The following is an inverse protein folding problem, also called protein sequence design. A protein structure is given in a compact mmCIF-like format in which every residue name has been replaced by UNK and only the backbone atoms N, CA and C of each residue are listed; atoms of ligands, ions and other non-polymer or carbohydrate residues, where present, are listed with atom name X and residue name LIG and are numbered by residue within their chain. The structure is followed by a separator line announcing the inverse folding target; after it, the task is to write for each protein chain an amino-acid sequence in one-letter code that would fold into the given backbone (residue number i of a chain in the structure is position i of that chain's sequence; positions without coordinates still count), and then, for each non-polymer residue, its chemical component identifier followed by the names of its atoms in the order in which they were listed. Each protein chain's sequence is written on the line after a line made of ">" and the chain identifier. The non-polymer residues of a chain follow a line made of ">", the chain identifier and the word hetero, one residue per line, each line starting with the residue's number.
data_IF_949165329593
#
_entry.id   IF_949165329593
#
_cell.length_a   1.000
_cell.length_b   1.000
_cell.length_c   1.000
_cell.angle_alpha   90.00
_cell.angle_beta   90.00
_cell.angle_gamma   90.00
#
_symmetry.space_group_name_H-M   'P 1'
#
loop_
_entity.id
_entity.type
_entity.pdbx_description
1 polymer ?
#
# COMPACT_ATOMS: atom_id res chain seq x y z
N UNK A 1 -65.90 40.14 -20.70
CA UNK A 1 -65.06 40.77 -19.45
C UNK A 1 -64.17 39.54 -18.50
N UNK A 2 -63.49 38.49 -18.87
CA UNK A 2 -63.64 37.39 -18.03
C UNK A 2 -61.48 36.86 -18.59
N UNK A 3 -60.70 37.78 -18.79
CA UNK A 3 -59.87 37.30 -19.18
C UNK A 3 -58.75 37.97 -18.50
N UNK A 4 -58.83 39.25 -17.74
CA UNK A 4 -57.91 39.52 -16.19
C UNK A 4 -58.17 38.66 -15.02
N UNK A 5 -59.10 37.61 -14.77
CA UNK A 5 -58.78 36.53 -13.57
C UNK A 5 -58.09 35.51 -13.74
N UNK A 6 -57.94 35.25 -15.21
CA UNK A 6 -57.22 33.92 -15.71
C UNK A 6 -55.56 33.83 -15.47
N UNK A 7 -55.53 35.41 -15.87
CA UNK A 7 -54.02 35.31 -16.13
C UNK A 7 -53.64 36.21 -14.45
N UNK A 8 -54.20 36.36 -13.80
CA UNK A 8 -53.51 36.35 -12.23
C UNK A 8 -53.70 35.31 -11.78
N UNK A 9 -54.19 34.37 -12.24
CA UNK A 9 -53.98 33.10 -11.21
C UNK A 9 -53.15 32.23 -12.10
N UNK A 10 -52.73 32.09 -12.91
CA UNK A 10 -51.49 32.19 -13.87
C UNK A 10 -49.98 32.78 -13.18
N UNK A 11 -50.18 34.11 -12.63
CA UNK A 11 -49.11 35.04 -12.17
C UNK A 11 -48.55 34.52 -10.67
N UNK A 12 -49.78 34.21 -10.15
CA UNK A 12 -49.02 33.87 -8.68
C UNK A 12 -48.47 32.11 -8.38
N UNK A 13 -48.43 31.40 -9.77
CA UNK A 13 -48.05 29.79 -9.61
C UNK A 13 -46.50 29.94 -9.71
N UNK A 14 -46.19 31.15 -10.58
CA UNK A 14 -45.06 30.94 -11.69
C UNK A 14 -43.46 31.60 -10.08
N UNK A 15 -43.92 31.68 -9.06
CA UNK A 15 -43.41 32.59 -7.87
C UNK A 15 -43.06 31.72 -6.93
N UNK A 16 -43.23 30.70 -6.70
CA UNK A 16 -42.63 29.45 -6.02
C UNK A 16 -41.35 28.98 -6.44
N UNK A 17 -40.56 29.46 -6.02
CA UNK A 17 -39.07 29.56 -6.31
C UNK A 17 -39.07 29.21 -4.72
N UNK A 18 -39.41 27.53 -4.77
CA UNK A 18 -39.22 26.62 -3.11
C UNK A 18 -37.58 27.33 -3.20
N UNK A 19 -37.34 27.25 -2.41
CA UNK A 19 -35.97 27.45 -1.53
C UNK A 19 -35.92 25.65 -1.42
N UNK A 20 -34.72 25.13 -2.15
CA UNK A 20 -34.45 23.87 -1.80
C UNK A 20 -34.02 23.82 -0.60
N UNK A 21 -34.81 23.89 0.21
CA UNK A 21 -34.25 23.46 2.11
C UNK A 21 -32.79 22.58 2.05
N UNK A 22 -31.81 23.10 2.55
CA UNK A 22 -30.69 22.29 2.62
C UNK A 22 -30.92 20.85 3.59
N UNK A 23 -31.66 19.61 2.79
CA UNK A 23 -31.83 18.75 4.38
C UNK A 23 -30.32 18.85 4.98
N UNK A 24 -29.27 18.05 4.45
CA UNK A 24 -27.93 18.05 5.25
C UNK A 24 -27.02 18.99 5.01
N UNK A 25 -26.69 19.84 6.02
CA UNK A 25 -25.62 20.54 5.82
C UNK A 25 -24.01 20.00 6.45
N UNK A 26 -23.17 20.11 4.77
CA UNK A 26 -21.81 19.78 5.02
C UNK A 26 -21.15 21.08 5.35
N UNK A 27 -20.08 20.78 6.37
CA UNK A 27 -19.75 22.17 6.57
C UNK A 27 -17.93 21.46 7.11
N UNK A 28 -16.93 21.98 6.59
CA UNK A 28 -15.53 21.64 7.21
C UNK A 28 -14.66 22.69 7.77
N UNK A 29 -14.30 22.44 9.13
CA UNK A 29 -13.83 23.20 9.80
C UNK A 29 -12.31 22.69 10.13
N UNK A 30 -11.15 23.82 10.40
CA UNK A 30 -9.78 23.70 10.47
C UNK A 30 -9.07 24.03 8.76
N UNK A 31 -8.69 25.30 8.83
CA UNK A 31 -7.92 25.96 8.11
C UNK A 31 -6.32 25.52 8.39
N UNK A 32 -5.83 24.56 8.29
CA UNK A 32 -4.98 23.02 8.95
C UNK A 32 -3.61 23.64 7.72
N UNK A 33 -2.47 23.90 7.81
CA UNK A 33 -1.28 23.43 7.30
C UNK A 33 -0.63 22.45 7.51
N UNK A 34 -0.05 21.96 6.76
CA UNK A 34 1.01 20.79 6.42
C UNK A 34 2.40 20.90 6.30
N UNK A 35 3.32 21.09 7.52
CA UNK A 35 4.78 20.76 7.46
C UNK A 35 5.34 19.75 6.86
N UNK A 36 5.57 19.82 5.87
CA UNK A 36 6.97 18.35 5.71
C UNK A 36 8.08 19.26 5.82
N UNK A 37 8.55 18.80 6.88
CA UNK A 37 10.00 19.66 7.28
C UNK A 37 11.25 18.40 7.20
N UNK A 38 10.77 17.07 6.63
CA UNK A 38 11.82 16.21 6.63
C UNK A 38 11.38 14.95 5.71
N UNK A 39 12.35 14.32 4.92
CA UNK A 39 12.11 13.21 4.21
C UNK A 39 11.18 12.21 4.80
N UNK A 40 10.96 11.74 6.17
CA UNK A 40 9.87 10.95 6.73
C UNK A 40 8.32 11.20 6.24
N UNK A 41 7.73 10.41 7.56
CA UNK A 41 6.04 10.16 6.95
C UNK A 41 5.70 11.34 7.67
N UNK A 42 5.07 12.55 7.17
CA UNK A 42 4.22 13.65 8.39
C UNK A 42 2.94 13.16 8.58
N UNK A 43 2.50 13.25 9.83
CA UNK A 43 1.29 13.20 9.89
C UNK A 43 0.83 14.51 10.46
N UNK A 44 -0.33 15.30 10.30
CA UNK A 44 -1.14 16.00 11.29
C UNK A 44 -2.08 15.34 11.64
N UNK A 45 -2.44 15.57 13.22
CA UNK A 45 -3.15 14.54 13.83
C UNK A 45 -4.86 15.30 13.66
N UNK A 46 -5.74 15.04 13.47
CA UNK A 46 -7.34 15.85 13.50
C UNK A 46 -7.07 17.19 12.61
N UNK A 47 -6.49 17.21 11.56
CA UNK A 47 -5.84 18.22 10.46
C UNK A 47 -7.24 18.61 10.49
N UNK A 48 -8.70 17.91 9.81
CA UNK A 48 -9.63 18.00 9.35
C UNK A 48 -11.16 17.54 9.76
N UNK A 49 -11.37 18.25 10.22
CA UNK A 49 -13.05 18.45 11.00
C UNK A 49 -14.60 18.25 9.84
N UNK A 50 -14.79 17.32 9.26
CA UNK A 50 -16.04 16.97 8.71
C UNK A 50 -17.31 17.16 9.28
N UNK A 51 -18.04 18.10 9.10
CA UNK A 51 -18.87 18.22 10.06
C UNK A 51 -20.16 18.00 9.27
N UNK A 52 -21.36 17.14 9.85
CA UNK A 52 -22.72 16.60 8.63
C UNK A 52 -23.93 17.18 9.83
N UNK A 53 -24.65 17.96 9.88
CA UNK A 53 -25.71 18.12 10.27
C UNK A 53 -27.18 18.03 9.68
N UNK A 54 -27.91 17.33 10.54
CA UNK A 54 -29.80 16.95 9.77
C UNK A 54 -30.29 17.90 10.28
N UNK A 55 -31.42 18.48 9.80
CA UNK A 55 -32.68 19.25 10.65
C UNK A 55 -34.21 19.07 10.37
N UNK A 56 -34.93 18.96 10.89
CA UNK A 56 -36.30 18.10 11.24
C UNK A 56 -36.96 17.55 9.72
N UNK A 57 -37.46 16.52 10.07
CA UNK A 57 -38.06 15.66 9.13
C UNK A 57 -38.61 16.25 7.44
N UNK A 58 -37.81 15.09 6.61
CA UNK A 58 -37.66 14.15 5.20
C UNK A 58 -37.63 12.97 5.24
N UNK A 59 -37.44 12.33 6.51
CA UNK A 59 -36.97 10.93 6.01
C UNK A 59 -37.69 9.86 4.87
N UNK A 60 -36.98 9.52 4.71
CA UNK A 60 -36.43 7.89 3.54
C UNK A 60 -35.47 7.88 2.40
N UNK A 61 -35.05 9.25 2.42
CA UNK A 61 -33.28 9.40 1.52
C UNK A 61 -32.27 9.53 2.17
N UNK A 62 -32.04 9.65 3.33
CA UNK A 62 -30.87 9.59 3.84
C UNK A 62 -30.34 8.26 5.52
N UNK A 63 -31.19 7.04 4.66
CA UNK A 63 -30.84 5.79 5.15
C UNK A 63 -30.09 5.47 3.89
N UNK A 64 -29.09 4.94 4.69
CA UNK A 64 -27.71 4.20 3.58
C UNK A 64 -27.44 5.42 3.08
N UNK A 65 -27.18 6.12 3.64
CA UNK A 65 -26.08 7.72 3.12
C UNK A 65 -24.19 7.08 2.80
N UNK A 66 -23.96 8.56 1.74
CA UNK A 66 -22.68 8.05 2.11
C UNK A 66 -21.96 9.19 1.29
N UNK A 67 -20.63 9.77 2.37
CA UNK A 67 -19.79 10.87 2.04
C UNK A 67 -18.53 10.31 1.34
N UNK A 68 -18.19 11.02 0.05
CA UNK A 68 -16.59 10.96 -0.33
C UNK A 68 -16.18 11.88 -0.42
N UNK A 69 -15.12 11.59 -0.79
CA UNK A 69 -14.06 13.19 -0.77
C UNK A 69 -13.41 12.62 -2.37
N UNK A 70 -12.76 14.29 -3.00
CA UNK A 70 -11.84 14.07 -4.06
C UNK A 70 -11.61 14.96 -4.41
N UNK A 71 -9.80 15.18 -4.89
CA UNK A 71 -9.09 16.32 -5.13
C UNK A 71 -9.35 17.02 -6.54
N UNK A 72 -9.33 18.15 -6.80
CA UNK A 72 -10.30 18.93 -7.21
C UNK A 72 -9.31 20.23 -7.83
N UNK A 73 -9.17 19.51 -8.98
CA UNK A 73 -7.92 19.86 -9.59
C UNK A 73 -6.30 19.60 -9.35
N UNK A 74 -5.10 19.83 -10.09
CA UNK A 74 -4.13 19.82 -9.57
C UNK A 74 -3.56 20.47 -8.32
N UNK A 75 -2.93 19.82 -7.61
CA UNK A 75 -1.97 19.92 -6.24
C UNK A 75 -0.91 20.85 -6.67
N UNK A 76 -0.91 22.82 -6.69
CA UNK A 76 0.58 22.73 -7.28
C UNK A 76 0.38 24.41 -6.33
N UNK A 77 1.81 24.71 -6.70
CA UNK A 77 2.81 25.80 -5.53
C UNK A 77 2.71 27.14 -6.74
N UNK A 78 1.87 26.84 -8.38
CA UNK A 78 2.56 27.71 -9.46
C UNK A 78 3.43 27.39 -9.97
N UNK A 79 4.33 26.21 -9.72
CA UNK A 79 6.01 25.72 -10.30
C UNK A 79 5.77 24.03 -10.44
N UNK A 80 5.37 23.65 -9.57
CA UNK A 80 5.65 22.09 -9.58
C UNK A 80 3.88 21.87 -9.00
N UNK A 81 3.71 20.37 -9.25
CA UNK A 81 2.48 20.02 -9.04
C UNK A 81 2.76 18.38 -8.38
N UNK A 82 2.37 18.95 -7.25
CA UNK A 82 2.79 17.27 -5.99
C UNK A 82 1.13 16.39 -6.70
N UNK A 83 2.10 15.31 -6.36
CA UNK A 83 1.19 13.87 -7.14
C UNK A 83 -0.21 13.53 -5.68
N UNK A 84 -1.24 13.30 -6.14
CA UNK A 84 -2.05 13.16 -5.01
C UNK A 84 -2.11 12.50 -4.11
N UNK A 85 -1.90 10.96 -4.64
CA UNK A 85 -2.03 9.87 -4.06
C UNK A 85 -0.38 9.63 -2.98
N UNK A 86 0.04 11.03 -2.96
CA UNK A 86 1.18 10.59 -1.91
C UNK A 86 0.29 11.42 -0.54
N UNK A 87 -0.39 12.05 -0.99
CA UNK A 87 -1.76 12.08 0.73
C UNK A 87 -2.42 11.58 0.72
N UNK A 88 -2.65 11.06 2.11
CA UNK A 88 -3.99 10.44 2.65
C UNK A 88 -4.53 10.25 3.64
N UNK A 89 -5.70 10.24 3.58
CA UNK A 89 -6.83 10.55 4.70
C UNK A 89 -6.56 9.47 5.91
N UNK A 90 -6.62 9.34 7.38
CA UNK A 90 -7.14 7.85 8.03
C UNK A 90 -8.05 8.71 9.66
N UNK A 91 -8.90 7.96 9.24
CA UNK A 91 -9.95 8.72 10.31
C UNK A 91 -9.18 8.26 11.64
N UNK A 92 -9.65 9.43 12.50
CA UNK A 92 -9.30 9.27 13.99
C UNK A 92 -10.30 8.91 14.97
N UNK A 93 -11.56 9.74 14.96
CA UNK A 93 -12.40 9.50 15.70
C UNK A 93 -13.29 10.20 15.30
N UNK A 94 -14.66 10.10 16.07
CA UNK A 94 -16.26 11.10 15.50
C UNK A 94 -16.39 11.37 17.25
N UNK A 95 -17.52 12.76 16.93
CA UNK A 95 -18.19 13.11 17.86
C UNK A 95 -19.96 13.30 17.56
N UNK A 96 -21.04 13.16 18.51
CA UNK A 96 -22.23 13.19 17.71
C UNK A 96 -22.66 14.32 18.34
N UNK A 97 -23.87 15.00 18.41
CA UNK A 97 -24.48 15.71 19.25
C UNK A 97 -25.88 16.00 18.44
N UNK A 98 -26.95 16.17 19.65
CA UNK A 98 -28.48 15.67 19.35
C UNK A 98 -29.18 14.62 19.63
N UNK A 99 -30.15 14.63 19.22
CA UNK A 99 -31.04 13.13 18.92
C UNK A 99 -30.70 11.83 18.72
N UNK A 100 -30.22 10.75 19.71
CA UNK A 100 -29.78 9.44 18.96
C UNK A 100 -31.05 8.80 18.53
N UNK A 101 -30.97 7.92 17.69
CA UNK A 101 -32.28 6.75 16.74
C UNK A 101 -31.87 5.95 17.48
N UNK A 102 -31.91 5.34 18.57
CA UNK A 102 -31.42 4.06 19.53
C UNK A 102 -30.42 3.23 19.01
N UNK A 103 -29.94 3.93 17.69
CA UNK A 103 -28.71 2.97 17.40
C UNK A 103 -27.20 3.84 17.59
N UNK A 104 -26.63 2.90 18.76
CA UNK A 104 -25.39 3.36 19.07
C UNK A 104 -24.54 4.28 17.81
N UNK A 105 -24.08 5.54 17.71
CA UNK A 105 -23.52 5.55 16.83
C UNK A 105 -21.68 5.91 17.03
N UNK A 106 -21.44 4.95 16.00
CA UNK A 106 -19.73 4.64 15.67
C UNK A 106 -19.81 4.53 14.42
N UNK A 107 -18.09 4.34 14.55
CA UNK A 107 -17.25 4.41 13.14
C UNK A 107 -18.06 3.01 12.64
N UNK A 108 -18.02 1.94 12.76
CA UNK A 108 -19.08 0.87 12.18
C UNK A 108 -20.44 0.98 11.86
N UNK A 109 -21.25 1.25 12.76
CA UNK A 109 -22.56 2.17 12.13
C UNK A 109 -22.70 2.66 11.37
N UNK A 110 -21.77 3.78 11.09
CA UNK A 110 -21.79 4.71 10.24
C UNK A 110 -21.28 4.38 8.97
N UNK A 111 -20.91 2.95 9.22
CA UNK A 111 -19.99 2.64 7.73
C UNK A 111 -19.12 3.28 7.41
N UNK A 112 -18.21 4.01 7.81
CA UNK A 112 -16.89 4.79 7.83
C UNK A 112 -15.71 3.95 7.63
N UNK A 113 -15.34 3.58 6.52
CA UNK A 113 -13.60 3.52 6.38
C UNK A 113 -12.98 4.14 7.01
N UNK A 114 -12.15 3.17 8.10
CA UNK A 114 -11.02 3.64 9.20
C UNK A 114 -9.74 3.04 8.47
N UNK A 115 -9.45 2.75 7.10
CA UNK A 115 -8.16 2.71 6.58
C UNK A 115 -7.82 3.46 5.98
N UNK A 116 -6.53 3.50 5.96
CA UNK A 116 -5.48 4.90 5.10
C UNK A 116 -5.94 5.12 3.87
N UNK A 117 -6.06 5.84 3.70
CA UNK A 117 -6.98 6.30 2.13
C UNK A 117 -6.49 7.74 1.10
N UNK A 118 -5.46 6.78 0.15
CA UNK A 118 -5.01 7.78 -0.77
C UNK A 118 -6.20 8.92 -1.64
N UNK A 119 -5.58 10.07 -1.10
CA UNK A 119 -6.10 11.26 -2.02
C UNK A 119 -6.27 10.84 -3.31
N UNK A 120 -7.22 11.09 -4.33
CA UNK A 120 -7.68 10.46 -5.58
C UNK A 120 -8.55 11.62 -6.36
N UNK A 121 -8.38 11.45 -7.76
CA UNK A 121 -9.07 12.65 -8.40
C UNK A 121 -10.59 11.86 -9.08
N UNK A 122 -10.48 10.52 -9.13
CA UNK A 122 -11.67 9.77 -8.84
C UNK A 122 -12.60 9.93 -8.14
N UNK A 123 -12.68 10.08 -6.44
CA UNK A 123 -13.13 10.88 -5.49
C UNK A 123 -12.99 8.90 -4.99
N UNK A 124 -12.97 9.06 -3.50
CA UNK A 124 -12.15 7.66 -2.51
C UNK A 124 -13.99 7.79 -1.62
N UNK A 125 -14.37 6.81 -0.98
CA UNK A 125 -15.24 7.03 0.12
C UNK A 125 -14.91 7.03 1.09
N UNK A 126 -15.44 7.92 1.61
CA UNK A 126 -15.59 8.25 3.52
C UNK A 126 -16.12 6.48 4.62
N UNK A 127 -17.50 7.11 3.88
CA UNK A 127 -18.39 6.10 4.45
C UNK A 127 -19.29 4.96 3.10
N UNK A 128 -18.59 3.67 3.24
CA UNK A 128 -19.32 2.72 2.65
C UNK A 128 -20.87 2.99 2.73
N UNK A 129 -21.35 3.26 1.48
CA UNK A 129 -23.31 2.89 1.81
C UNK A 129 -23.70 2.51 1.89
N UNK A 130 -23.00 0.79 1.62
CA UNK A 130 -23.97 -0.57 2.00
C UNK A 130 -23.52 -0.78 3.55
N UNK A 131 -22.40 -0.57 4.04
CA UNK A 131 -22.50 -0.64 5.50
C UNK A 131 -22.87 0.23 6.30
N UNK A 132 -23.29 1.23 5.89
CA UNK A 132 -23.72 2.54 7.06
C UNK A 132 -24.98 2.12 7.15
N UNK A 133 -25.80 1.32 8.45
CA UNK A 133 -27.27 1.21 9.12
C UNK A 133 -27.32 2.06 9.93
N UNK A 134 -26.56 3.19 10.17
CA UNK A 134 -27.24 4.74 10.98
C UNK A 134 -28.08 5.20 10.07
N UNK A 135 -29.08 5.65 10.62
CA UNK A 135 -30.36 6.20 9.71
C UNK A 135 -30.42 7.51 10.11
N UNK A 136 -29.80 8.51 8.86
CA UNK A 136 -29.81 10.07 9.23
C UNK A 136 -31.23 10.65 8.76
N UNK A 137 -32.68 9.77 8.73
CA UNK A 137 -33.53 10.51 8.74
C UNK A 137 -34.24 10.69 10.05
N UNK A 138 -33.73 11.03 10.88
CA UNK A 138 -33.58 11.39 12.16
C UNK A 138 -34.95 12.63 12.13
N UNK A 139 -36.18 12.49 13.07
CA UNK A 139 -36.98 13.61 13.38
C UNK A 139 -36.48 14.82 14.24
N UNK A 140 -35.27 15.00 14.27
CA UNK A 140 -34.65 16.08 15.28
C UNK A 140 -33.52 16.47 14.92
N UNK A 141 -32.91 17.30 15.48
CA UNK A 141 -32.14 17.85 15.22
C UNK A 141 -30.71 16.76 15.37
N UNK A 142 -29.81 16.20 14.91
CA UNK A 142 -28.73 15.63 14.72
C UNK A 142 -27.62 15.80 14.42
N UNK A 143 -26.21 15.92 14.98
CA UNK A 143 -24.82 15.91 14.10
C UNK A 143 -23.57 15.52 14.35
N UNK A 144 -22.67 14.80 13.37
CA UNK A 144 -21.53 13.56 13.25
C UNK A 144 -20.54 15.39 12.98
N UNK A 145 -20.04 15.01 13.54
CA UNK A 145 -18.17 15.32 13.49
C UNK A 145 -17.19 14.35 13.66
N UNK A 146 -16.56 14.01 12.37
CA UNK A 146 -15.81 13.26 11.72
C UNK A 146 -14.63 13.58 11.32
N UNK A 147 -13.30 13.40 12.37
CA UNK A 147 -12.09 14.08 12.40
C UNK A 147 -11.02 12.63 11.57
N UNK A 148 -10.35 13.74 10.61
CA UNK A 148 -9.43 12.56 9.82
C UNK A 148 -7.98 13.32 10.09
N UNK A 149 -6.63 12.52 10.00
CA UNK A 149 -5.22 12.79 10.09
C UNK A 149 -5.11 12.92 8.87
N UNK A 150 -4.23 13.79 8.59
CA UNK A 150 -3.64 14.44 7.36
C UNK A 150 -2.09 13.60 6.94
N UNK A 151 -1.56 12.53 6.16
CA UNK A 151 -0.93 11.87 5.78
C UNK A 151 -0.27 12.08 4.59
N UNK A 152 1.32 12.54 5.02
CA UNK A 152 2.20 12.74 3.55
C UNK A 152 2.83 11.64 3.71
N UNK A 153 3.19 10.84 2.44
CA UNK A 153 4.05 9.90 3.01
C UNK A 153 5.76 10.19 2.60
N UNK A 154 6.44 9.39 3.32
CA UNK A 154 8.16 9.54 3.69
C UNK A 154 8.47 9.49 2.25
N UNK A 155 9.55 9.48 2.05
CA UNK A 155 10.60 9.26 0.33
C UNK A 155 11.34 10.18 0.13
N UNK A 156 12.68 9.76 -0.71
CA UNK A 156 13.76 10.97 -1.65
C UNK A 156 12.74 11.80 -2.78
N UNK A 157 11.33 11.05 -3.32
CA UNK A 157 10.74 12.16 -4.24
C UNK A 157 10.39 13.29 -3.33
N UNK A 158 10.26 13.72 -2.14
CA UNK A 158 10.14 14.65 -2.00
C UNK A 158 10.91 15.98 -2.04
N UNK A 159 12.41 15.50 -2.47
CA UNK A 159 13.45 16.54 -3.09
C UNK A 159 13.10 17.00 -4.43
N UNK A 160 12.00 16.45 -5.11
CA UNK A 160 11.86 17.09 -6.46
C UNK A 160 10.60 18.16 -5.89
N UNK A 161 9.94 18.02 -5.20
CA UNK A 161 9.14 19.09 -4.37
C UNK A 161 9.06 20.31 -3.56
N UNK A 162 10.48 20.36 -3.06
CA UNK A 162 11.14 21.22 -2.18
C UNK A 162 11.01 22.48 -2.47
N UNK A 163 10.56 23.19 -1.58
CA UNK A 163 9.75 24.96 -2.40
C UNK A 163 9.55 25.46 -0.77
N UNK A 164 9.59 26.93 -0.71
CA UNK A 164 9.12 27.56 0.04
C UNK A 164 7.65 28.59 -0.39
N UNK A 165 6.86 27.93 -1.12
CA UNK A 165 6.36 28.18 -1.80
C UNK A 165 4.92 26.99 -1.58
N UNK A 166 4.07 27.60 -0.68
CA UNK A 166 3.48 26.46 -0.64
C UNK A 166 1.91 25.88 -1.72
N UNK A 167 2.36 24.71 -1.58
CA UNK A 167 1.25 23.89 -2.63
C UNK A 167 -0.20 24.10 -2.06
N UNK A 168 -1.62 24.36 -3.32
CA UNK A 168 -2.98 24.64 -2.62
C UNK A 168 -3.22 23.32 -2.84
N UNK A 169 -3.69 22.81 -1.67
CA UNK A 169 -4.53 21.84 -2.00
C UNK A 169 -6.01 21.71 -2.14
N UNK A 170 -6.95 21.42 -3.13
CA UNK A 170 -8.02 21.75 -3.05
C UNK A 170 -8.38 20.29 -3.55
N UNK A 171 -10.11 20.16 -2.48
CA UNK A 171 -10.39 18.79 -2.68
C UNK A 171 -12.38 19.23 -2.81
N UNK A 172 -12.79 18.22 -2.74
CA UNK A 172 -14.43 18.38 -2.86
C UNK A 172 -14.42 17.33 -2.18
N UNK A 173 -15.86 17.77 -0.68
CA UNK A 173 -16.81 16.59 -0.30
C UNK A 173 -17.67 16.74 -0.61
N UNK A 174 -18.39 14.92 -0.81
CA UNK A 174 -19.87 15.25 -1.45
C UNK A 174 -20.53 14.50 -0.46
N UNK A 175 -21.54 14.93 -0.38
CA UNK A 175 -22.58 13.74 0.65
C UNK A 175 -24.20 13.81 -0.56
N UNK A 176 -23.91 12.24 0.06
CA UNK A 176 -25.04 11.13 -1.18
C UNK A 176 -26.26 10.63 -0.69
N UNK A 177 -26.92 10.58 -1.33
CA UNK A 177 -28.55 9.45 -0.86
C UNK A 177 -28.26 8.37 -0.70
N UNK A 178 -29.45 8.00 -0.59
CA UNK A 178 -29.30 6.29 -0.71
C UNK A 178 -29.24 5.97 -2.28
N UNK A 179 -29.68 6.35 -3.28
CA UNK A 179 -29.44 6.28 -4.66
C UNK A 179 -28.26 6.36 -5.38
N UNK A 180 -27.13 7.07 -4.33
CA UNK A 180 -26.25 7.86 -5.07
C UNK A 180 -26.39 9.24 -5.25
N UNK A 181 -27.47 9.46 -5.71
CA UNK A 181 -27.48 11.19 -6.03
C UNK A 181 -27.05 12.08 -4.94
N UNK A 182 -26.32 12.66 -5.68
CA UNK A 182 -25.70 14.45 -4.86
C UNK A 182 -26.61 14.77 -4.38
N UNK A 183 -26.20 14.97 -2.79
CA UNK A 183 -27.43 16.03 -1.75
C UNK A 183 -26.46 17.39 -2.05
N UNK A 184 -24.77 17.25 -1.67
CA UNK A 184 -24.53 18.78 -1.12
C UNK A 184 -22.82 18.35 -1.13
N UNK A 185 -22.31 19.41 -1.87
CA UNK A 185 -21.11 19.36 -1.68
C UNK A 185 -20.25 20.63 -1.21
N UNK A 186 -19.47 20.75 -0.76
CA UNK A 186 -18.31 21.69 0.29
C UNK A 186 -17.39 21.44 -0.92
N UNK A 187 -16.66 22.48 -1.43
CA UNK A 187 -15.12 22.75 -0.99
C UNK A 187 -14.04 22.63 -0.35
N UNK A 188 -12.92 21.74 -0.23
CA UNK A 188 -11.93 21.60 1.02
C UNK A 188 -10.51 22.60 0.83
N UNK A 189 -10.28 23.47 1.41
CA UNK A 189 -8.56 23.57 1.12
C UNK A 189 -7.53 23.18 1.94
N UNK A 190 -6.25 23.18 1.90
CA UNK A 190 -5.89 23.47 3.23
C UNK A 190 -4.22 23.86 2.55
N UNK A 191 -3.18 23.87 2.67
CA UNK A 191 -1.73 24.71 2.73
C UNK A 191 -0.95 23.83 2.82
N UNK A 192 0.28 22.87 1.93
CA UNK A 192 0.98 21.95 1.99
C UNK A 192 2.67 22.86 1.51
N UNK A 193 3.41 22.97 2.71
CA UNK A 193 4.75 23.28 2.31
C UNK A 193 5.57 21.85 2.68
N UNK A 194 6.45 21.64 1.95
CA UNK A 194 7.52 20.55 1.60
C UNK A 194 8.68 21.24 1.50
N UNK A 195 9.39 21.16 3.02
CA UNK A 195 10.59 21.73 3.13
C UNK A 195 11.44 20.95 3.69
N UNK A 196 11.95 19.55 3.78
CA UNK A 196 12.49 18.86 4.69
C UNK A 196 14.29 19.72 4.62
N UNK A 197 14.63 19.33 5.86
CA UNK A 197 15.52 19.63 6.38
C UNK A 197 16.87 19.13 6.45
N UNK A 198 16.45 17.27 6.09
CA UNK A 198 17.21 16.24 6.46
C UNK A 198 17.74 15.88 5.26
N UNK A 199 18.42 15.11 4.86
CA UNK A 199 19.00 14.37 3.76
C UNK A 199 18.06 13.34 3.05
N UNK A 200 17.34 13.57 1.72
CA UNK A 200 17.15 12.82 0.88
C UNK A 200 17.40 11.32 1.21
N UNK A 201 16.56 9.99 1.44
CA UNK A 201 16.94 8.88 1.61
C UNK A 201 17.72 8.57 0.59
N UNK A 202 18.68 7.55 0.60
CA UNK A 202 19.24 6.87 -0.67
C UNK A 202 18.39 5.82 -1.50
N UNK A 203 18.23 6.28 -3.00
CA UNK A 203 16.86 4.76 -3.42
C UNK A 203 18.06 4.21 -3.90
N UNK A 204 17.29 3.12 -3.06
CA UNK A 204 18.45 1.56 -3.64
C UNK A 204 18.54 1.44 -4.91
N UNK A 205 19.57 1.17 -4.92
CA UNK A 205 20.23 1.01 -6.49
C UNK A 205 21.24 -0.32 -6.32
N UNK A 206 20.97 -1.66 -6.78
CA UNK A 206 21.63 -2.89 -6.42
C UNK A 206 21.17 -3.35 -7.94
N UNK A 207 21.90 -5.24 -7.71
CA UNK A 207 21.61 -5.71 -8.60
C UNK A 207 22.08 -7.09 -8.57
N UNK A 208 21.80 -8.18 -9.00
CA UNK A 208 22.69 -9.49 -8.62
C UNK A 208 22.79 -10.10 -10.09
N UNK A 209 23.51 -10.59 -10.58
CA UNK A 209 24.18 -11.44 -12.05
C UNK A 209 24.79 -12.74 -11.71
N UNK A 210 23.95 -13.81 -12.27
CA UNK A 210 24.50 -14.85 -12.39
C UNK A 210 25.40 -15.39 -13.41
N UNK A 211 26.96 -15.87 -13.12
CA UNK A 211 27.73 -16.42 -14.37
C UNK A 211 26.39 -17.55 -15.32
N UNK A 212 26.84 -17.18 -16.75
CA UNK A 212 26.02 -18.13 -17.30
C UNK A 212 26.63 -19.88 -16.82
N UNK A 213 27.90 -20.19 -16.35
CA UNK A 213 28.56 -21.17 -16.13
C UNK A 213 27.58 -21.99 -14.79
N UNK A 214 26.88 -20.80 -14.38
CA UNK A 214 26.51 -21.31 -12.49
C UNK A 214 24.89 -21.65 -12.52
N UNK A 215 24.18 -21.37 -13.71
CA UNK A 215 22.94 -20.98 -14.18
C UNK A 215 22.65 -22.65 -13.79
N UNK A 216 23.08 -23.74 -14.83
CA UNK A 216 23.27 -24.87 -14.38
C UNK A 216 23.95 -25.82 -13.38
N UNK A 217 23.84 -26.90 -12.48
CA UNK A 217 24.83 -27.25 -11.77
C UNK A 217 24.06 -28.94 -11.83
N UNK A 218 25.28 -29.95 -12.58
CA UNK A 218 25.05 -31.25 -12.47
C UNK A 218 25.77 -32.27 -10.98
N UNK A 219 24.91 -32.45 -9.86
CA UNK A 219 25.52 -33.51 -9.40
C UNK A 219 25.56 -34.71 -9.47
N UNK A 220 26.71 -36.12 -9.78
CA UNK A 220 26.70 -36.94 -10.75
C UNK A 220 27.08 -37.70 -9.71
N UNK A 221 26.23 -39.05 -9.44
CA UNK A 221 26.83 -40.38 -9.00
C UNK A 221 27.14 -41.16 -9.89
N UNK A 222 28.54 -41.75 -10.17
CA UNK A 222 28.80 -42.50 -10.96
C UNK A 222 29.83 -43.73 -10.30
N UNK A 223 29.69 -43.82 -9.47
CA UNK A 223 30.87 -44.89 -8.56
C UNK A 223 30.51 -45.30 -7.10
N UNK A 224 30.40 -46.52 -6.60
CA UNK A 224 30.15 -46.60 -5.07
C UNK A 224 30.26 -45.56 -3.86
N UNK A 225 32.13 -45.07 -4.26
CA UNK A 225 32.63 -43.82 -3.78
C UNK A 225 32.07 -42.80 -3.91
N UNK A 226 30.72 -41.85 -4.66
CA UNK A 226 30.46 -41.03 -4.65
C UNK A 226 29.41 -41.37 -3.45
N UNK A 227 28.32 -42.46 -3.77
CA UNK A 227 27.45 -42.85 -2.71
C UNK A 227 28.11 -42.66 -1.19
N UNK A 228 29.41 -43.43 -0.89
CA UNK A 228 30.13 -43.41 0.33
C UNK A 228 30.12 -42.16 0.85
N UNK A 229 31.04 -41.04 -0.29
CA UNK A 229 31.40 -39.63 0.42
C UNK A 229 30.52 -38.56 -0.30
N UNK A 230 29.21 -38.85 -0.85
CA UNK A 230 28.70 -38.09 -1.37
C UNK A 230 29.49 -36.80 -2.57
N UNK A 231 29.21 -35.85 -3.54
CA UNK A 231 29.32 -35.47 -4.72
C UNK A 231 29.07 -34.22 -3.56
N UNK A 232 30.20 -33.06 -4.67
CA UNK A 232 30.76 -31.96 -4.16
C UNK A 232 30.82 -31.24 -5.60
N UNK A 233 30.19 -30.04 -6.39
CA UNK A 233 30.26 -29.58 -7.35
C UNK A 233 30.73 -27.99 -6.55
N UNK A 234 31.46 -27.27 -6.88
CA UNK A 234 31.46 -26.20 -6.63
C UNK A 234 32.13 -25.15 -8.15
N UNK A 235 30.88 -23.97 -8.13
CA UNK A 235 31.44 -23.17 -9.68
C UNK A 235 31.64 -21.98 -8.26
N UNK A 236 32.89 -21.02 -9.18
CA UNK A 236 33.84 -20.21 -8.87
C UNK A 236 32.61 -19.15 -9.63
N UNK A 237 33.31 -17.93 -8.74
CA UNK A 237 32.29 -16.47 -9.16
C UNK A 237 31.02 -17.00 -9.54
N UNK A 238 29.84 -17.90 -9.22
CA UNK A 238 28.79 -18.41 -9.22
C UNK A 238 27.72 -17.06 -9.61
N UNK A 239 27.70 -16.08 -9.09
CA UNK A 239 27.15 -15.16 -9.07
C UNK A 239 27.98 -13.44 -8.56
N UNK A 240 27.26 -12.25 -8.87
CA UNK A 240 28.11 -10.97 -8.29
C UNK A 240 26.69 -10.11 -7.77
N UNK A 241 27.17 -9.32 -6.81
CA UNK A 241 25.95 -8.29 -6.55
C UNK A 241 26.48 -7.13 -6.44
N UNK A 242 25.76 -6.02 -6.56
CA UNK A 242 26.31 -4.57 -6.02
C UNK A 242 25.13 -4.00 -5.64
N UNK A 243 25.04 -3.15 -4.67
CA UNK A 243 23.99 -2.23 -3.83
C UNK A 243 24.88 -0.41 -3.36
N UNK A 244 24.39 0.01 -3.14
CA UNK A 244 24.50 1.41 -2.46
C UNK A 244 23.78 1.12 -1.28
N UNK A 245 23.10 0.53 -0.85
CA UNK A 245 22.47 0.55 0.19
C UNK A 245 22.37 -1.15 0.94
N UNK A 246 22.57 -1.14 2.21
CA UNK A 246 22.96 -2.80 3.20
C UNK A 246 21.65 -3.81 2.19
N UNK A 247 21.99 -5.37 1.76
CA UNK A 247 21.11 -5.63 1.99
C UNK A 247 21.55 -7.06 2.27
N UNK A 248 20.21 -8.16 1.90
CA UNK A 248 20.12 -9.41 2.07
C UNK A 248 19.70 -10.08 0.87
N UNK A 249 20.57 -11.91 0.51
CA UNK A 249 20.21 -12.46 -0.09
C UNK A 249 19.20 -13.29 0.64
N UNK A 250 18.87 -14.07 -0.07
CA UNK A 250 17.57 -15.59 0.32
C UNK A 250 17.70 -16.05 -0.42
N UNK A 251 17.47 -17.51 -0.81
CA UNK A 251 17.00 -18.93 -1.56
C UNK A 251 16.66 -19.76 -0.92
N UNK A 252 15.47 -20.08 -1.72
CA UNK A 252 14.75 -21.04 -1.67
C UNK A 252 14.48 -22.13 -2.94
N UNK A 253 14.01 -23.51 -2.93
CA UNK A 253 13.75 -24.08 -4.21
C UNK A 253 12.11 -23.80 -4.68
N UNK A 254 11.71 -24.20 -5.67
CA UNK A 254 10.40 -24.02 -6.78
C UNK A 254 10.26 -25.44 -6.04
N UNK A 255 9.50 -25.84 -4.57
CA UNK A 255 8.92 -26.94 -4.44
C UNK A 255 9.50 -27.61 -3.80
N UNK A 256 9.41 -28.63 -2.71
CA UNK A 256 9.98 -29.74 -1.63
C UNK A 256 10.82 -30.92 -2.19
N UNK A 257 10.46 -30.87 -3.12
CA UNK A 257 11.50 -32.34 -4.07
C UNK A 257 11.64 -32.08 -5.59
N UNK A 258 12.85 -32.13 -5.83
CA UNK A 258 13.71 -32.74 -7.21
C UNK A 258 12.60 -33.44 -8.10
N UNK A 259 12.18 -33.63 -9.10
CA UNK A 259 11.18 -34.51 -9.83
C UNK A 259 12.32 -35.46 -11.01
N UNK A 260 12.16 -36.41 -11.23
CA UNK A 260 12.20 -37.19 -12.68
C UNK A 260 11.26 -37.45 -13.64
N UNK A 261 12.14 -37.74 -15.00
CA UNK A 261 11.08 -37.86 -16.02
C UNK A 261 10.48 -39.30 -16.13
N UNK A 262 11.24 -40.28 -14.97
CA UNK A 262 10.36 -40.97 -14.75
C UNK A 262 8.78 -40.97 -13.07
N UNK A 263 8.54 -39.64 -12.91
CA UNK A 263 7.57 -39.71 -11.96
C UNK A 263 8.72 -39.58 -10.58
N UNK A 264 9.67 -39.88 -9.99
CA UNK A 264 10.75 -40.49 -9.14
C UNK A 264 10.61 -38.94 -8.41
N UNK A 265 10.68 -38.76 -7.43
CA UNK A 265 11.06 -37.47 -6.43
C UNK A 265 12.46 -37.77 -5.61
N UNK A 266 12.73 -36.86 -5.23
CA UNK A 266 14.11 -36.14 -4.57
C UNK A 266 13.81 -35.22 -3.47
N UNK A 267 13.73 -35.13 -1.84
CA UNK A 267 13.65 -34.57 -1.34
C UNK A 267 15.04 -33.34 -1.54
N UNK A 268 14.54 -31.90 -1.47
CA UNK A 268 15.39 -30.86 -2.02
C UNK A 268 16.60 -30.78 -0.40
N UNK A 269 15.92 -31.14 0.38
CA UNK A 269 16.99 -31.09 1.88
C UNK A 269 18.15 -32.02 1.88
N UNK A 270 18.22 -33.06 1.27
CA UNK A 270 19.15 -33.69 1.23
C UNK A 270 20.27 -32.69 0.32
N UNK A 271 20.13 -32.20 -0.35
CA UNK A 271 20.85 -31.12 -1.22
C UNK A 271 21.42 -30.05 -0.01
N UNK A 272 22.89 -29.57 0.22
CA UNK A 272 23.72 -28.83 0.65
C UNK A 272 24.02 -27.56 -0.07
N UNK A 273 23.87 -26.44 0.14
CA UNK A 273 24.30 -25.63 -0.96
C UNK A 273 25.23 -24.69 0.67
N UNK A 274 26.47 -24.20 0.08
CA UNK A 274 27.11 -23.40 0.51
C UNK A 274 27.60 -22.06 -0.03
N UNK A 275 27.75 -21.19 0.30
CA UNK A 275 27.98 -19.40 0.08
C UNK A 275 29.54 -19.35 0.50
N UNK A 276 30.35 -18.82 -0.08
CA UNK A 276 31.66 -17.42 0.12
C UNK A 276 31.40 -16.62 -0.52
N UNK A 277 32.05 -15.65 -0.33
CA UNK A 277 32.80 -15.05 -0.85
C UNK A 277 34.13 -15.08 -1.56
N UNK A 278 34.02 -14.37 -2.92
CA UNK A 278 35.37 -15.16 -3.52
C UNK A 278 36.68 -14.79 -3.07
N UNK A 279 36.53 -13.61 -2.62
CA UNK A 279 37.73 -12.64 -2.76
C UNK A 279 39.06 -13.30 -1.34
N UNK A 280 37.89 -13.28 0.06
CA UNK A 280 37.66 -13.44 0.84
C UNK A 280 37.48 -14.64 1.60
N UNK A 281 37.30 -15.79 0.83
CA UNK A 281 36.60 -17.11 0.92
C UNK A 281 35.80 -17.13 2.14
N UNK A 282 35.26 -15.83 2.44
CA UNK A 282 33.91 -15.76 3.72
C UNK A 282 33.10 -16.66 3.43
N UNK A 283 32.70 -17.63 4.93
CA UNK A 283 31.08 -18.62 4.50
C UNK A 283 30.45 -17.29 5.13
N UNK A 284 29.14 -16.76 3.74
CA UNK A 284 28.45 -16.71 4.29
C UNK A 284 26.78 -16.96 4.18
N UNK A 285 26.73 -18.01 3.38
CA UNK A 285 26.15 -19.29 3.69
C UNK A 285 26.31 -20.99 3.99
N UNK A 286 25.66 -21.29 4.53
CA UNK A 286 25.73 -22.80 4.72
C UNK A 286 24.12 -23.25 5.25
N UNK A 287 23.37 -23.80 4.44
CA UNK A 287 22.00 -24.13 4.47
C UNK A 287 21.95 -26.03 3.58
N UNK A 288 20.66 -26.49 3.85
CA UNK A 288 20.24 -27.28 3.51
C UNK A 288 19.09 -26.60 2.68
N UNK A 289 19.26 -27.10 1.27
CA UNK A 289 17.97 -26.55 0.39
C UNK A 289 16.85 -26.54 1.17
N UNK A 290 15.69 -25.38 0.57
CA UNK A 290 14.41 -25.89 1.09
C UNK A 290 13.17 -25.05 -0.23
N UNK A 291 11.78 -25.21 0.33
CA UNK A 291 11.07 -24.72 -0.44
C UNK A 291 10.85 -23.03 0.48
N UNK A 292 11.15 -22.86 1.57
CA UNK A 292 10.90 -22.15 2.57
C UNK A 292 12.22 -20.90 2.15
N UNK A 293 11.92 -19.45 2.41
CA UNK A 293 13.07 -18.88 2.26
C UNK A 293 14.04 -18.77 3.25
N UNK A 294 15.17 -18.55 3.22
CA UNK A 294 16.48 -18.86 3.72
C UNK A 294 17.16 -17.73 3.36
N UNK A 295 17.76 -16.95 4.86
CA UNK A 295 18.68 -16.26 4.08
C UNK A 295 20.04 -16.38 4.48
N UNK A 296 21.10 -15.97 2.93
CA UNK A 296 22.17 -16.69 2.84
C UNK A 296 23.37 -15.85 2.68
N UNK A 297 23.12 -14.30 2.27
CA UNK A 297 24.03 -13.29 2.96
C UNK A 297 23.28 -12.16 3.16
N UNK A 298 23.94 -11.43 4.30
CA UNK A 298 23.70 -10.12 5.10
C UNK A 298 24.93 -9.54 4.43
N UNK A 299 24.72 -8.63 3.94
CA UNK A 299 26.28 -7.52 3.50
C UNK A 299 25.73 -5.65 3.92
N UNK A 300 26.18 -5.36 4.15
CA UNK A 300 26.45 -3.88 3.96
C UNK A 300 26.43 -3.20 2.53
N UNK A 301 26.43 -1.71 2.28
CA UNK A 301 26.33 -1.66 1.32
C UNK A 301 27.87 -1.26 0.30
N UNK A 302 27.73 -1.78 -0.73
CA UNK A 302 28.83 -1.90 -1.53
C UNK A 302 28.74 -1.52 -3.20
N UNK A 303 29.34 -0.53 -3.78
CA UNK A 303 28.73 0.23 -5.31
C UNK A 303 29.63 -0.52 -6.03
N UNK A 304 30.57 -1.72 -5.86
CA UNK A 304 31.15 -2.22 -6.72
C UNK A 304 30.75 -3.29 -6.86
N UNK A 305 31.44 -4.48 -7.65
CA UNK A 305 31.12 -5.76 -7.93
C UNK A 305 31.69 -6.67 -6.71
N UNK A 306 31.19 -7.57 -5.94
CA UNK A 306 31.49 -8.44 -5.37
C UNK A 306 30.79 -9.63 -5.83
N UNK A 307 31.93 -10.51 -5.60
CA UNK A 307 31.98 -12.46 -6.20
C UNK A 307 31.53 -13.19 -5.32
N UNK A 308 30.48 -13.95 -5.42
CA UNK A 308 30.57 -15.26 -4.93
C UNK A 308 30.66 -16.40 -5.44
N UNK A 309 31.39 -17.34 -4.89
CA UNK A 309 31.49 -18.90 -4.92
C UNK A 309 30.00 -19.56 -4.39
N UNK A 310 29.35 -20.44 -5.48
CA UNK A 310 28.93 -21.71 -4.66
C UNK A 310 28.88 -22.90 -4.37
N UNK A 311 29.21 -23.51 -4.04
CA UNK A 311 29.18 -25.15 -3.86
C UNK A 311 27.51 -25.77 -3.22
N UNK A 312 27.48 -27.02 -4.31
CA UNK A 312 26.65 -27.58 -4.07
C UNK A 312 27.34 -29.27 -3.85
N UNK A 313 26.39 -29.39 -2.24
CA UNK A 313 26.83 -31.09 -2.06
C UNK A 313 25.80 -31.83 -1.45
N UNK A 314 26.01 -32.87 -1.37
CA UNK A 314 25.67 -34.18 -0.60
C UNK A 314 25.96 -34.55 0.52
N UNK A 315 24.98 -35.39 1.41
CA UNK A 315 25.97 -36.26 2.61
C UNK A 315 26.52 -37.15 1.88
N UNK A 316 27.85 -37.62 2.76
CA UNK A 316 28.21 -38.84 2.47
C UNK A 316 27.57 -40.07 3.30
N UNK A 317 27.26 -41.35 3.15
CA UNK A 317 27.01 -42.42 2.78
C UNK A 317 24.85 -42.08 2.57
N UNK A 318 24.46 -40.81 2.46
CA UNK A 318 22.83 -40.39 2.43
C UNK A 318 22.11 -41.52 1.69
N UNK A 319 21.37 -42.10 2.55
CA UNK A 319 20.55 -43.64 1.89
C UNK A 319 19.40 -43.03 1.31
N UNK A 320 19.21 -41.44 1.28
CA UNK A 320 18.60 -41.02 0.34
C UNK A 320 18.65 -41.33 -1.06
N UNK A 321 19.75 -40.84 -1.64
CA UNK A 321 20.24 -41.46 -2.90
C UNK A 321 20.76 -43.16 -3.42
N UNK A 322 21.16 -43.73 -2.32
CA UNK A 322 21.40 -45.29 -2.53
C UNK A 322 19.80 -46.37 -2.72
N UNK A 323 18.21 -45.99 -2.66
CA UNK A 323 17.39 -46.76 -2.66
C UNK A 323 16.51 -46.45 -4.07
N UNK A 324 17.06 -45.13 -4.63
CA UNK A 324 16.48 -44.49 -5.81
C UNK A 324 16.70 -45.28 -7.27
N UNK A 325 15.88 -44.64 -7.84
CA UNK A 325 15.85 -44.96 -9.38
C UNK A 325 17.06 -44.12 -9.91
N UNK A 326 18.01 -45.04 -10.96
CA UNK A 326 18.93 -44.37 -11.73
C UNK A 326 18.24 -43.16 -12.41
N UNK A 327 18.02 -41.71 -12.33
CA UNK A 327 17.58 -40.72 -13.35
C UNK A 327 17.98 -40.04 -12.90
N UNK A 328 17.72 -38.36 -13.87
CA UNK A 328 17.90 -37.25 -13.47
C UNK A 328 17.00 -36.27 -13.12
N UNK A 329 17.09 -36.01 -11.56
CA UNK A 329 16.26 -35.45 -10.76
C UNK A 329 16.54 -33.92 -11.12
N UNK A 330 15.29 -33.13 -11.20
CA UNK A 330 15.95 -31.55 -11.72
C UNK A 330 14.83 -31.03 -10.59
N UNK A 331 15.00 -29.76 -10.49
CA UNK A 331 14.47 -28.88 -9.92
C UNK A 331 15.75 -26.92 -9.91
N UNK A 332 14.58 -25.97 -9.41
CA UNK A 332 14.92 -24.45 -9.78
C UNK A 332 15.47 -24.33 -8.04
N UNK A 333 16.49 -23.41 -8.36
CA UNK A 333 16.76 -22.54 -6.43
C UNK A 333 16.76 -21.30 -7.51
N UNK A 334 15.97 -20.45 -6.14
CA UNK A 334 15.27 -19.35 -6.75
C UNK A 334 16.11 -18.08 -5.69
N UNK A 335 17.36 -17.07 -6.38
CA UNK A 335 17.94 -16.12 -5.18
C UNK A 335 16.80 -15.00 -5.55
N UNK A 336 16.99 -14.28 -4.07
CA UNK A 336 16.14 -13.04 -4.09
C UNK A 336 17.09 -11.73 -3.28
N UNK A 337 17.64 -11.11 -3.78
CA UNK A 337 18.21 -9.77 -3.33
C UNK A 337 16.73 -8.67 -2.88
N UNK A 338 17.47 -8.23 -1.22
CA UNK A 338 16.52 -7.29 -0.82
C UNK A 338 17.23 -6.38 -0.27
N UNK A 339 17.03 -4.52 -0.25
CA UNK A 339 17.98 -3.50 0.00
C UNK A 339 16.88 -3.20 1.42
N UNK A 340 17.72 -3.24 1.96
CA UNK A 340 16.89 -2.65 3.84
C UNK A 340 17.20 -1.63 4.35
#
# INVERSE_FOLDING_TARGET
>A
MYMSKFIALLAVLIFSVADAQTFARLSVHNTGWVPVDTYGETRIKNLKRFFIEVQNANGLQMDRWSVTFRVNGPITNGIKTFPPQKLKYQFSYLSTAGADNGTPVNASSLGLNTAVMPFQISGTDITTQSQSVYDLGIKNYFAINLYYDVIVEAGAYLEEYKSWSNFKVNMIMELRNRKGELMTQIPVSFDLRIMPLDSPPTTPTFGMVFDENAKNVLLEFKTASDYANGVTKTQSKAFSTFSNTPYTVRVNTIGSSLSSNSNSTLPVNALKMQIRENQTQLLTGNINLSASQQNIISSAAHPALKFYDITYSTQAGDLTFFNRSYDQYSGTVVFTMIPQ
#
